data_IF_158456957097
#
_entry.id   IF_158456957097
#
_cell.length_a   1.000
_cell.length_b   1.000
_cell.length_c   1.000
_cell.angle_alpha   90.00
_cell.angle_beta   90.00
_cell.angle_gamma   90.00
#
_symmetry.space_group_name_H-M   'P 1'
#
loop_
_entity.id
_entity.type
_entity.pdbx_description
1 polymer ?
#
# COMPACT_ATOMS: atom_id res chain seq x y z
N UNK A 1 -22.76 53.02 -34.89
CA UNK A 1 -21.62 53.08 -34.46
C UNK A 1 -21.35 51.72 -33.42
N UNK A 2 -20.89 50.55 -34.65
CA UNK A 2 -20.02 50.75 -35.67
C UNK A 2 -18.73 51.03 -35.11
N UNK A 3 -17.51 50.57 -34.29
CA UNK A 3 -16.57 49.47 -35.67
C UNK A 3 -16.07 48.44 -34.75
N UNK A 4 -16.01 47.13 -35.32
CA UNK A 4 -15.24 46.02 -35.48
C UNK A 4 -13.74 46.18 -35.23
N UNK A 5 -13.47 45.47 -34.32
CA UNK A 5 -11.45 45.61 -34.61
C UNK A 5 -11.23 43.82 -35.04
N UNK A 6 -10.77 43.84 -36.24
CA UNK A 6 -10.48 42.59 -36.88
C UNK A 6 -9.33 42.68 -37.06
N UNK A 7 -8.33 42.11 -36.80
CA UNK A 7 -6.74 41.68 -37.25
C UNK A 7 -6.21 40.53 -36.87
N UNK A 8 -6.26 39.35 -38.32
CA UNK A 8 -5.89 38.41 -38.89
C UNK A 8 -4.22 37.83 -38.81
N UNK A 9 -3.95 37.38 -38.25
CA UNK A 9 -2.31 37.26 -38.44
C UNK A 9 -1.41 36.22 -37.71
N UNK A 10 -1.58 35.11 -38.59
CA UNK A 10 -0.61 33.93 -38.75
C UNK A 10 0.71 33.47 -38.01
N UNK A 11 1.18 33.12 -37.02
CA UNK A 11 2.26 31.88 -36.98
C UNK A 11 2.41 30.47 -36.06
N UNK A 12 2.95 29.90 -37.31
CA UNK A 12 2.99 28.39 -36.28
C UNK A 12 4.13 28.54 -35.13
N UNK A 13 3.69 27.26 -34.08
CA UNK A 13 5.16 26.43 -33.44
C UNK A 13 4.26 25.54 -32.84
N UNK A 14 4.44 24.28 -33.09
CA UNK A 14 4.61 23.02 -32.93
C UNK A 14 4.79 22.83 -31.12
N UNK A 15 3.63 22.07 -31.06
CA UNK A 15 4.41 20.67 -30.56
C UNK A 15 2.83 19.53 -30.29
N UNK A 16 2.18 19.22 -31.18
CA UNK A 16 1.52 17.83 -30.80
C UNK A 16 2.71 16.80 -30.77
N UNK A 17 2.51 16.43 -29.40
CA UNK A 17 3.15 14.98 -29.33
C UNK A 17 1.81 14.20 -28.74
N UNK A 18 1.68 13.35 -29.81
CA UNK A 18 1.35 12.31 -29.87
C UNK A 18 0.97 11.26 -28.74
N UNK A 19 -0.46 10.90 -28.55
CA UNK A 19 -0.64 10.19 -27.58
C UNK A 19 -1.03 8.80 -28.53
N UNK A 20 0.57 8.45 -28.66
CA UNK A 20 1.02 7.03 -29.18
C UNK A 20 2.12 6.26 -28.32
N UNK A 21 1.83 6.19 -27.25
CA UNK A 21 2.36 4.88 -26.70
C UNK A 21 2.49 3.86 -25.75
N UNK A 22 2.48 2.64 -26.40
CA UNK A 22 2.94 1.37 -26.07
C UNK A 22 1.78 0.46 -25.33
N UNK A 23 0.67 -0.13 -25.52
CA UNK A 23 0.16 -1.74 -24.82
C UNK A 23 1.56 -2.82 -24.99
N UNK A 24 2.25 -2.31 -23.86
CA UNK A 24 2.94 -3.31 -23.45
C UNK A 24 2.03 -4.33 -22.45
N UNK A 25 1.71 -4.71 -23.38
CA UNK A 25 1.13 -6.59 -22.93
C UNK A 25 2.75 -7.38 -22.81
N UNK A 26 3.00 -7.37 -21.84
CA UNK A 26 4.34 -8.57 -21.33
C UNK A 26 3.82 -9.96 -21.36
N UNK A 27 3.45 -10.74 -23.00
CA UNK A 27 3.05 -11.81 -22.28
C UNK A 27 4.06 -12.59 -22.17
N UNK A 28 4.27 -13.73 -21.38
CA UNK A 28 5.10 -14.28 -20.89
C UNK A 28 6.71 -14.47 -20.66
N UNK A 29 6.45 -14.65 -19.15
CA UNK A 29 7.46 -15.27 -18.79
C UNK A 29 7.25 -16.83 -17.84
N UNK A 30 7.10 -17.68 -18.59
CA UNK A 30 7.22 -19.07 -17.68
C UNK A 30 8.43 -19.28 -16.80
N UNK A 31 8.54 -19.14 -15.19
CA UNK A 31 9.43 -19.46 -14.72
C UNK A 31 8.51 -20.00 -13.55
N UNK A 32 8.44 -21.84 -13.35
CA UNK A 32 7.50 -22.37 -12.47
C UNK A 32 8.73 -22.12 -11.89
N UNK A 33 8.84 -21.58 -10.54
CA UNK A 33 9.20 -21.26 -9.20
C UNK A 33 8.75 -20.49 -8.21
N UNK A 34 7.93 -21.20 -7.01
CA UNK A 34 7.03 -21.21 -6.12
C UNK A 34 8.48 -19.92 -5.14
N UNK A 35 7.86 -19.06 -5.49
CA UNK A 35 7.92 -17.52 -4.12
C UNK A 35 6.98 -16.50 -4.14
N UNK A 36 5.96 -16.98 -3.65
CA UNK A 36 5.17 -16.47 -3.15
C UNK A 36 5.61 -15.78 -2.11
N UNK A 37 6.25 -14.52 -2.50
CA UNK A 37 6.74 -13.16 -1.83
C UNK A 37 5.44 -12.36 -1.50
N UNK A 38 4.92 -12.58 -0.09
CA UNK A 38 4.23 -11.74 0.16
C UNK A 38 4.69 -10.16 0.11
N UNK A 39 3.77 -9.11 -0.06
CA UNK A 39 3.73 -7.69 -0.41
C UNK A 39 2.45 -7.21 -0.34
N UNK A 40 2.17 -5.95 0.43
CA UNK A 40 1.65 -5.34 0.66
C UNK A 40 0.72 -4.44 -0.35
N UNK A 41 -0.14 -4.31 -0.17
CA UNK A 41 -0.83 -3.18 -1.42
C UNK A 41 -0.35 -1.95 -1.30
N UNK A 42 -0.77 -1.52 -2.95
CA UNK A 42 0.46 -0.02 -2.87
C UNK A 42 -1.10 1.08 -2.59
N UNK A 43 -2.08 0.44 -2.38
CA UNK A 43 -3.42 1.40 -2.42
C UNK A 43 -3.53 2.41 -1.26
N UNK A 44 -2.63 1.95 -0.10
CA UNK A 44 -3.12 2.76 1.15
C UNK A 44 -1.96 3.23 1.55
N UNK A 45 -1.34 4.63 1.57
CA UNK A 45 -0.56 5.17 2.13
C UNK A 45 -0.45 5.71 3.39
N UNK A 46 0.49 6.21 4.26
CA UNK A 46 0.37 6.36 5.46
C UNK A 46 -0.27 7.87 6.11
N UNK A 47 -0.22 8.98 5.10
CA UNK A 47 -0.55 9.84 4.92
C UNK A 47 -2.17 9.78 4.43
N UNK A 48 -2.84 9.01 3.84
CA UNK A 48 -4.52 8.41 3.55
C UNK A 48 -4.80 8.10 4.57
N UNK A 49 -4.15 6.82 5.54
CA UNK A 49 -4.74 6.71 6.69
C UNK A 49 -4.74 7.73 7.67
N UNK A 50 -3.88 8.82 8.31
CA UNK A 50 -3.90 9.81 9.09
C UNK A 50 -4.60 10.62 8.45
N UNK A 51 -5.49 10.69 7.05
CA UNK A 51 -6.46 11.63 6.63
C UNK A 51 -7.68 11.19 6.86
N UNK A 52 -8.15 9.82 6.98
CA UNK A 52 -9.06 8.94 7.00
C UNK A 52 -9.25 9.09 8.73
N UNK A 53 -8.63 8.51 9.57
CA UNK A 53 -8.35 9.05 11.35
C UNK A 53 -8.79 10.36 11.49
N UNK A 54 -8.40 11.46 10.42
CA UNK A 54 -8.34 12.76 10.86
C UNK A 54 -10.01 13.16 10.76
N UNK A 55 -10.30 12.65 10.00
CA UNK A 55 -11.91 12.77 9.38
C UNK A 55 -12.86 12.03 10.50
N UNK A 56 -12.62 10.97 10.83
CA UNK A 56 -13.26 9.68 11.63
C UNK A 56 -13.45 10.45 13.78
N UNK A 57 -12.31 11.21 13.66
CA UNK A 57 -12.16 11.91 15.03
C UNK A 57 -12.92 12.97 14.97
N UNK A 58 -12.90 14.61 13.91
CA UNK A 58 -13.24 15.04 13.77
C UNK A 58 -14.89 15.07 13.72
N UNK A 59 -15.95 14.03 12.85
CA UNK A 59 -17.20 13.63 13.28
C UNK A 59 -17.37 13.02 14.36
N UNK A 60 -16.47 13.09 15.33
CA UNK A 60 -17.11 12.57 16.52
C UNK A 60 -16.65 13.56 17.93
N UNK A 61 -16.34 14.49 16.92
CA UNK A 61 -15.88 15.49 18.55
C UNK A 61 -15.07 14.82 19.32
N UNK A 62 -14.10 14.07 18.94
CA UNK A 62 -13.22 13.23 19.85
C UNK A 62 -11.74 13.42 19.93
N UNK A 63 -11.43 14.98 19.35
CA UNK A 63 -10.10 15.60 19.42
C UNK A 63 -9.47 16.02 20.90
N UNK A 64 -10.67 15.62 21.73
CA UNK A 64 -10.32 16.09 22.79
C UNK A 64 -9.83 15.05 24.13
N UNK A 65 -10.13 13.86 23.51
CA UNK A 65 -9.51 12.78 23.96
C UNK A 65 -8.09 11.86 23.07
N UNK A 66 -7.61 12.96 22.10
CA UNK A 66 -6.64 12.52 21.42
C UNK A 66 -5.39 13.44 21.57
N UNK A 67 -5.04 13.37 22.95
CA UNK A 67 -3.39 13.89 23.35
C UNK A 67 -2.62 12.53 23.71
N UNK A 68 -0.95 13.28 22.99
CA UNK A 68 -0.04 11.66 22.85
C UNK A 68 -0.36 10.42 24.21
N UNK A 69 -0.45 10.78 25.29
CA UNK A 69 -0.55 9.69 26.85
C UNK A 69 -1.74 9.03 26.35
N UNK A 70 -2.70 9.42 25.80
CA UNK A 70 -4.35 8.76 25.87
C UNK A 70 -4.36 7.60 24.47
N UNK A 71 -3.44 8.08 22.80
CA UNK A 71 -3.11 7.02 21.97
C UNK A 71 -2.56 6.27 22.05
N UNK A 72 -1.24 6.44 22.78
CA UNK A 72 -0.32 5.70 23.73
C UNK A 72 -0.72 4.63 24.50
N UNK A 73 -1.76 4.45 25.40
CA UNK A 73 -2.45 4.11 26.08
C UNK A 73 -3.65 2.85 25.49
N UNK A 74 -3.90 3.73 24.07
CA UNK A 74 -5.01 2.80 23.16
C UNK A 74 -4.06 2.33 22.75
N UNK A 75 -3.27 2.33 22.65
CA UNK A 75 -1.75 1.57 21.36
C UNK A 75 -1.38 0.32 22.18
N UNK A 76 -1.23 0.55 23.85
CA UNK A 76 -1.15 -0.76 24.30
C UNK A 76 -1.96 -1.79 24.50
N UNK A 77 -3.43 -0.96 24.77
CA UNK A 77 -4.50 -1.79 24.64
C UNK A 77 -4.37 -2.68 23.53
N UNK A 78 -4.91 -2.35 21.96
CA UNK A 78 -4.47 -2.94 20.97
C UNK A 78 -3.02 -4.18 20.62
N UNK A 79 -2.20 -3.40 21.40
CA UNK A 79 -1.10 -5.01 21.80
C UNK A 79 -1.52 -6.10 22.68
N UNK A 80 -2.41 -5.37 23.48
CA UNK A 80 -2.79 -6.53 24.62
C UNK A 80 -3.66 -7.19 23.53
N UNK A 81 -5.26 -7.07 22.98
CA UNK A 81 -5.55 -7.54 22.24
C UNK A 81 -5.15 -8.78 20.94
N UNK A 82 -4.15 -8.27 20.57
CA UNK A 82 -3.24 -8.79 19.48
C UNK A 82 -2.82 -10.30 20.52
N UNK A 83 -2.18 -9.65 21.68
CA UNK A 83 -0.97 -10.95 22.52
C UNK A 83 -2.53 -11.68 22.52
N UNK A 84 -3.91 -11.67 23.04
CA UNK A 84 -4.48 -12.85 23.59
C UNK A 84 -4.94 -13.76 22.22
N UNK A 85 -4.75 -13.12 21.07
CA UNK A 85 -4.64 -13.83 19.85
C UNK A 85 -3.88 -15.06 20.00
N UNK A 86 -2.26 -14.94 20.32
CA UNK A 86 -1.08 -15.70 20.73
C UNK A 86 -1.36 -16.73 21.85
N UNK A 87 -1.52 -16.12 23.15
CA UNK A 87 -1.61 -16.16 24.38
C UNK A 87 -1.77 -18.19 24.62
N UNK A 88 -2.51 -18.35 23.95
CA UNK A 88 -2.60 -20.18 24.01
C UNK A 88 -2.16 -20.91 22.94
N UNK A 89 -1.49 -20.27 21.48
CA UNK A 89 -0.82 -20.74 20.23
C UNK A 89 0.07 -21.77 20.94
N UNK A 90 0.37 -22.79 21.13
CA UNK A 90 1.62 -23.82 21.18
C UNK A 90 2.61 -23.67 20.37
N UNK A 91 3.98 -23.61 20.83
CA UNK A 91 4.79 -23.73 19.94
C UNK A 91 4.86 -24.48 18.62
N UNK A 92 4.68 -23.61 18.08
CA UNK A 92 4.50 -23.44 16.42
C UNK A 92 5.95 -24.48 15.84
N UNK A 93 5.69 -25.80 15.87
CA UNK A 93 7.25 -26.85 15.77
C UNK A 93 7.79 -26.05 14.04
N UNK A 94 8.95 -25.52 14.48
CA UNK A 94 9.74 -25.27 13.65
C UNK A 94 9.97 -27.13 12.72
N UNK A 95 9.44 -27.11 12.05
CA UNK A 95 9.97 -28.26 11.11
C UNK A 95 11.42 -27.42 10.42
N UNK A 96 12.58 -27.73 11.22
CA UNK A 96 13.49 -27.68 10.52
C UNK A 96 14.09 -28.91 10.16
N UNK A 97 13.49 -28.26 8.59
CA UNK A 97 14.04 -29.46 7.42
C UNK A 97 15.53 -28.98 7.42
N UNK A 98 15.90 -29.81 8.61
CA UNK A 98 17.61 -30.08 8.30
C UNK A 98 17.60 -31.22 7.44
N UNK A 99 18.09 -30.95 6.20
CA UNK A 99 18.51 -32.43 5.05
C UNK A 99 19.52 -33.01 5.83
N UNK A 100 19.24 -33.67 6.80
CA UNK A 100 19.98 -35.00 7.01
C UNK A 100 19.23 -36.29 5.72
N UNK A 101 19.59 -35.79 4.92
CA UNK A 101 20.05 -37.17 4.03
C UNK A 101 20.51 -38.65 4.85
N UNK A 102 19.19 -39.24 4.81
CA UNK A 102 19.65 -40.04 5.74
C UNK A 102 20.15 -41.42 4.67
N UNK A 103 21.59 -41.22 4.89
CA UNK A 103 22.27 -42.18 4.17
C UNK A 103 22.08 -43.87 4.61
N UNK A 104 21.30 -44.22 3.36
CA UNK A 104 20.57 -46.14 3.65
C UNK A 104 21.81 -46.42 3.57
N UNK A 105 22.21 -47.05 5.38
CA UNK A 105 23.27 -47.85 5.60
C UNK A 105 22.73 -49.24 5.05
N UNK A 106 23.37 -50.01 3.96
CA UNK A 106 23.76 -51.30 3.23
C UNK A 106 22.51 -52.04 3.23
#
# INVERSE_FOLDING_TARGET
MSTEDKCQGSASSTSENDITKSKRINAADNTASDNDHFTFSNDCTLEEMRKILSVFISERNWDQFHEPRNVLLALVGEVGELSEIFQWKGEVKRDYQVGLKKNATI
#
